data_IF_425676327486
#
_entry.id   IF_425676327486
#
_cell.length_a   1.000
_cell.length_b   1.000
_cell.length_c   1.000
_cell.angle_alpha   90.00
_cell.angle_beta   90.00
_cell.angle_gamma   90.00
#
_symmetry.space_group_name_H-M   'P 1'
#
loop_
_entity.id
_entity.type
_entity.pdbx_description
1 polymer ?
#
# COMPACT_ATOMS: atom_id res chain seq x y z
N UNK A 1 16.64 12.17 7.42
CA UNK A 1 17.02 10.82 6.48
C UNK A 1 17.14 11.40 5.29
N UNK A 2 18.57 11.11 4.58
CA UNK A 2 18.60 11.62 3.30
C UNK A 2 18.01 10.71 1.99
N UNK A 3 17.35 11.55 1.30
CA UNK A 3 16.55 10.32 0.39
C UNK A 3 17.50 9.86 -0.63
N UNK A 4 17.17 8.76 -0.79
CA UNK A 4 18.12 7.61 -1.93
C UNK A 4 17.85 8.35 -3.22
N UNK A 5 18.69 9.43 -3.72
CA UNK A 5 17.72 9.98 -5.03
C UNK A 5 17.96 9.39 -6.21
N UNK A 6 18.28 7.77 -6.26
CA UNK A 6 18.33 7.05 -7.54
C UNK A 6 17.62 5.66 -6.73
N UNK A 7 16.16 5.74 -5.92
CA UNK A 7 16.50 4.17 -5.37
C UNK A 7 15.18 3.90 -6.80
N UNK A 8 15.50 2.58 -7.25
CA UNK A 8 14.50 1.63 -7.87
C UNK A 8 14.55 -0.05 -7.12
N UNK A 9 13.79 -0.92 -7.86
CA UNK A 9 13.39 -1.80 -6.99
C UNK A 9 13.04 -2.61 -8.45
N UNK A 10 12.94 -3.84 -8.19
CA UNK A 10 12.07 -5.27 -8.82
C UNK A 10 11.63 -6.34 -7.58
N UNK A 11 10.02 -6.60 -7.54
CA UNK A 11 9.53 -7.75 -6.69
C UNK A 11 9.38 -8.53 -7.40
N UNK A 12 9.31 -9.92 -7.30
CA UNK A 12 9.32 -11.38 -8.32
C UNK A 12 8.42 -11.99 -7.00
N UNK A 13 7.70 -12.62 -7.67
CA UNK A 13 7.26 -14.34 -7.17
C UNK A 13 8.13 -15.44 -8.02
N UNK A 14 8.58 -16.05 -6.96
CA UNK A 14 9.18 -17.39 -7.63
C UNK A 14 10.65 -16.12 -8.54
N UNK A 15 10.62 -16.47 -9.92
CA UNK A 15 11.41 -16.23 -10.95
C UNK A 15 10.52 -14.90 -11.69
N UNK A 16 9.26 -15.08 -11.25
CA UNK A 16 8.68 -13.71 -12.37
C UNK A 16 8.73 -12.66 -11.45
N UNK A 17 8.65 -11.89 -13.02
CA UNK A 17 8.76 -10.31 -11.99
C UNK A 17 7.63 -9.74 -12.17
N UNK A 18 6.62 -8.95 -10.92
CA UNK A 18 5.50 -8.58 -10.81
C UNK A 18 5.75 -7.07 -10.78
N UNK A 19 6.63 -6.28 -10.28
CA UNK A 19 6.73 -5.23 -10.58
C UNK A 19 8.38 -4.41 -10.50
N UNK A 20 8.62 -3.28 -11.34
CA UNK A 20 10.12 -3.18 -11.51
C UNK A 20 9.18 -1.28 -11.82
N UNK A 21 10.36 -0.65 -10.51
CA UNK A 21 9.78 0.92 -10.02
C UNK A 21 10.85 1.53 -9.51
N UNK A 22 10.29 2.74 -8.85
CA UNK A 22 10.76 4.04 -7.80
C UNK A 22 9.09 3.74 -6.50
N UNK A 23 8.64 2.57 -6.93
CA UNK A 23 7.46 3.23 -5.97
C UNK A 23 7.08 4.80 -5.75
N UNK A 24 6.55 5.31 -6.97
CA UNK A 24 5.89 6.68 -7.15
C UNK A 24 4.48 6.53 -7.69
N UNK A 25 3.80 5.36 -6.94
CA UNK A 25 2.59 5.17 -7.09
C UNK A 25 1.93 5.24 -5.88
N UNK A 26 3.07 4.96 -4.46
CA UNK A 26 3.09 5.24 -2.83
C UNK A 26 3.02 6.90 -2.68
N UNK A 27 1.98 7.63 -2.24
CA UNK A 27 2.12 8.56 -1.47
C UNK A 27 3.44 8.85 -0.87
N UNK A 28 4.04 9.76 -0.80
CA UNK A 28 5.28 10.52 -0.07
C UNK A 28 5.75 10.02 1.01
N UNK A 29 4.26 10.61 1.57
CA UNK A 29 4.56 10.72 3.40
C UNK A 29 4.27 9.06 3.99
N UNK A 30 4.19 7.70 2.77
CA UNK A 30 4.82 6.42 3.33
C UNK A 30 5.78 6.09 2.44
N UNK A 31 6.20 6.42 1.14
CA UNK A 31 7.27 6.15 0.52
C UNK A 31 8.85 6.27 0.95
N UNK A 32 9.23 7.35 1.74
CA UNK A 32 9.92 7.09 2.24
C UNK A 32 10.39 6.44 3.14
N UNK A 33 9.52 6.12 3.96
CA UNK A 33 9.76 4.60 4.72
C UNK A 33 9.98 3.79 4.00
N UNK A 34 9.05 3.39 3.30
CA UNK A 34 9.28 1.92 2.60
C UNK A 34 10.28 1.67 1.69
N UNK A 35 10.97 3.17 0.84
CA UNK A 35 12.15 3.03 -0.28
C UNK A 35 13.51 2.50 0.81
N UNK A 36 13.30 3.25 2.23
CA UNK A 36 14.50 2.74 3.41
C UNK A 36 14.78 1.94 3.38
N UNK A 37 13.30 1.55 4.01
CA UNK A 37 13.29 0.24 4.65
C UNK A 37 13.57 -1.23 3.81
N UNK A 38 13.18 -1.15 2.34
CA UNK A 38 13.54 -1.66 1.17
C UNK A 38 15.07 -1.49 1.40
N UNK A 39 15.36 -0.69 0.84
CA UNK A 39 17.05 -0.62 0.40
C UNK A 39 17.83 -0.94 1.76
N UNK A 40 17.53 -1.11 2.71
CA UNK A 40 18.26 -1.69 4.41
C UNK A 40 18.73 -3.13 4.67
N UNK A 41 17.23 -3.46 4.09
CA UNK A 41 16.61 -5.07 4.97
C UNK A 41 16.73 -5.86 3.60
N UNK A 42 15.88 -5.45 2.29
CA UNK A 42 15.57 -6.78 1.03
C UNK A 42 16.60 -7.89 0.96
N UNK A 43 17.80 -7.30 0.77
CA UNK A 43 19.03 -8.02 0.89
C UNK A 43 19.12 -9.44 1.59
N UNK A 44 18.75 -8.86 2.84
CA UNK A 44 19.29 -9.71 3.95
C UNK A 44 17.87 -10.79 4.04
N UNK A 45 16.64 -10.19 3.85
CA UNK A 45 15.34 -10.71 3.78
C UNK A 45 15.21 -12.21 3.48
N UNK A 46 15.07 -13.15 4.48
CA UNK A 46 14.51 -14.39 3.44
C UNK A 46 13.12 -14.29 3.30
N UNK A 47 12.67 -14.65 2.13
CA UNK A 47 11.01 -15.18 1.67
C UNK A 47 9.93 -14.24 2.77
N UNK A 48 9.87 -14.93 4.13
CA UNK A 48 9.04 -14.58 5.05
C UNK A 48 9.24 -12.85 5.35
N UNK A 49 10.46 -12.61 6.03
CA UNK A 49 10.91 -11.40 5.94
C UNK A 49 10.33 -10.32 5.04
N UNK A 50 11.08 -10.96 3.57
CA UNK A 50 10.32 -9.70 2.89
C UNK A 50 8.36 -9.35 2.86
N UNK A 51 7.91 -10.53 2.88
CA UNK A 51 6.32 -10.10 2.88
C UNK A 51 5.90 -9.56 4.09
N UNK A 52 6.85 -10.07 5.21
CA UNK A 52 5.94 -9.05 6.69
C UNK A 52 6.92 -7.34 6.20
N UNK A 53 8.00 -7.20 5.96
CA UNK A 53 8.04 -5.93 5.85
C UNK A 53 6.79 -5.22 4.53
N UNK A 54 6.69 -5.53 3.33
CA UNK A 54 5.68 -4.99 2.61
C UNK A 54 4.23 -4.91 2.99
N UNK A 55 3.71 -6.20 3.98
CA UNK A 55 2.80 -5.98 4.70
C UNK A 55 2.62 -5.03 5.45
N UNK A 56 3.49 -5.11 6.41
CA UNK A 56 3.49 -4.12 7.14
C UNK A 56 3.42 -2.43 6.98
N UNK A 57 4.09 -2.07 5.67
CA UNK A 57 4.35 -0.67 5.01
C UNK A 57 2.88 -0.63 3.80
N UNK A 58 2.22 -1.45 3.49
CA UNK A 58 1.46 -1.47 2.91
C UNK A 58 -0.01 -1.72 3.05
N UNK A 59 -0.58 -1.65 4.63
CA UNK A 59 -1.50 -2.20 5.37
C UNK A 59 -2.61 -0.86 5.28
N UNK A 60 -2.43 0.28 5.34
CA UNK A 60 -2.61 1.54 5.10
C UNK A 60 -3.66 1.83 3.76
N UNK A 61 -3.37 0.76 2.44
CA UNK A 61 -3.56 1.03 1.21
C UNK A 61 -4.97 0.35 1.35
N UNK A 62 -5.09 -0.39 2.28
CA UNK A 62 -6.38 -1.42 2.28
C UNK A 62 -7.36 -0.71 3.10
N UNK A 63 -6.89 0.06 3.68
CA UNK A 63 -7.71 1.11 4.80
C UNK A 63 -9.02 1.50 4.14
N UNK A 64 -10.31 1.07 4.21
CA UNK A 64 -11.63 1.24 4.19
C UNK A 64 -12.39 2.34 5.17
N UNK A 65 -13.17 2.90 4.88
CA UNK A 65 -13.68 4.21 5.35
C UNK A 65 -15.14 4.23 5.25
N UNK A 66 -16.37 4.75 5.85
CA UNK A 66 -17.53 4.77 5.42
C UNK A 66 -17.47 6.52 4.54
N UNK A 67 -18.38 6.10 3.22
CA UNK A 67 -18.27 7.58 2.39
C UNK A 67 -20.05 7.81 2.28
N UNK A 68 -20.23 8.38 2.32
CA UNK A 68 -21.44 9.48 1.78
C UNK A 68 -21.33 9.97 0.25
N UNK A 69 -22.19 9.18 -0.67
CA UNK A 69 -22.11 9.47 -1.63
C UNK A 69 -23.21 10.60 -2.33
N UNK A 70 -24.24 10.69 -1.69
CA UNK A 70 -25.05 12.44 -1.51
C UNK A 70 -24.12 13.58 -1.39
N UNK A 71 -23.23 13.63 -0.13
CA UNK A 71 -22.72 14.66 0.28
C UNK A 71 -21.07 14.51 0.00
N UNK A 72 -20.87 13.50 -0.49
CA UNK A 72 -19.31 13.04 -1.31
C UNK A 72 -17.98 13.66 -0.08
N UNK A 73 -18.54 13.04 1.03
CA UNK A 73 -17.49 13.30 2.40
C UNK A 73 -17.18 11.68 3.20
N UNK A 74 -16.18 11.58 3.63
CA UNK A 74 -15.63 10.79 4.16
C UNK A 74 -16.54 10.88 6.02
N UNK A 75 -16.86 9.66 6.41
CA UNK A 75 -17.68 9.68 8.01
C UNK A 75 -17.15 8.89 8.63
N UNK A 76 -16.34 9.56 9.54
CA UNK A 76 -15.65 9.01 10.94
C UNK A 76 -16.60 8.65 11.79
N UNK A 77 -16.64 7.32 12.24
CA UNK A 77 -17.20 6.68 13.32
C UNK A 77 -18.61 6.82 13.37
N UNK A 78 -19.27 6.42 12.88
CA UNK A 78 -20.65 5.96 12.80
C UNK A 78 -20.78 4.30 13.06
N UNK A 79 -21.51 4.00 13.90
CA UNK A 79 -22.18 2.81 14.53
C UNK A 79 -23.71 2.45 13.40
N UNK A 80 -23.55 3.61 13.38
CA UNK A 80 -24.98 4.32 12.08
C UNK A 80 -24.87 3.76 10.48
N UNK A 81 -25.82 3.53 9.97
CA UNK A 81 -25.25 3.01 8.51
C UNK A 81 -25.63 4.50 7.89
N UNK A 82 -26.06 5.62 8.64
CA UNK A 82 -26.66 6.44 7.76
C UNK A 82 -25.51 8.39 7.72
N UNK A 83 -25.77 8.90 7.12
CA UNK A 83 -24.87 9.79 7.13
C UNK A 83 -25.29 11.20 7.69
N UNK A 84 -24.21 11.67 8.82
CA UNK A 84 -25.09 12.55 9.88
C UNK A 84 -25.21 14.00 9.52
N UNK A 85 -25.15 13.99 8.11
CA UNK A 85 -24.82 15.62 7.11
C UNK A 85 -26.08 15.50 6.78
N UNK A 86 -26.64 14.70 6.00
CA UNK A 86 -27.73 14.11 4.27
C UNK A 86 -28.58 13.05 5.15
N UNK A 87 -28.70 12.05 6.14
CA UNK A 87 -29.19 10.81 6.85
C UNK A 87 -29.42 10.12 5.51
N UNK A 88 -28.60 9.89 4.50
CA UNK A 88 -28.45 8.87 3.32
C UNK A 88 -27.42 8.04 3.64
N UNK A 89 -27.88 6.76 3.67
CA UNK A 89 -27.08 5.32 3.40
C UNK A 89 -25.18 5.93 3.32
N UNK A 90 -24.76 5.49 3.79
CA UNK A 90 -22.95 5.63 3.63
C UNK A 90 -22.76 3.77 3.15
N UNK A 91 -21.83 4.20 2.47
CA UNK A 91 -21.21 2.54 1.94
C UNK A 91 -19.70 2.88 2.40
N UNK A 92 -19.18 1.25 2.45
CA UNK A 92 -17.58 1.52 2.71
C UNK A 92 -17.09 1.89 1.14
N UNK A 93 -16.01 2.43 1.40
CA UNK A 93 -14.88 2.84 0.21
C UNK A 93 -13.74 3.07 0.42
N UNK A 94 -12.55 2.50 0.09
CA UNK A 94 -11.25 2.87 -0.10
C UNK A 94 -10.83 4.45 0.64
N UNK A 95 -10.13 4.65 1.36
CA UNK A 95 -9.75 6.08 1.61
C UNK A 95 -8.84 6.22 0.82
N UNK A 96 -7.93 5.83 0.24
CA UNK A 96 -6.98 5.93 -0.66
C UNK A 96 -7.42 5.22 -2.52
N UNK A 97 -6.75 5.91 -3.26
CA UNK A 97 -7.12 5.52 -4.96
C UNK A 97 -6.44 4.58 -5.23
N UNK A 98 -6.92 3.48 -5.87
CA UNK A 98 -6.35 2.35 -6.24
C UNK A 98 -5.67 2.23 -7.50
N UNK A 99 -4.19 1.90 -7.55
CA UNK A 99 -3.25 1.40 -8.40
C UNK A 99 -2.77 0.33 -8.48
N UNK A 100 -3.12 -0.41 -9.57
CA UNK A 100 -3.00 -1.53 -10.34
C UNK A 100 -1.66 -2.35 -10.00
N UNK A 101 -0.60 -1.72 -9.92
CA UNK A 101 0.76 -2.36 -9.33
C UNK A 101 1.09 -2.71 -7.85
N UNK A 102 0.06 -1.43 -7.56
CA UNK A 102 0.22 -1.92 -5.92
C UNK A 102 -1.07 -3.24 -6.00
N UNK A 103 -1.89 -2.77 -6.09
CA UNK A 103 -2.86 -4.28 -5.98
C UNK A 103 -2.24 -5.59 -6.35
N UNK A 104 -1.24 -5.30 -7.25
CA UNK A 104 -0.73 -6.66 -7.14
C UNK A 104 0.37 -7.21 -6.63
N UNK A 105 1.14 -5.94 -6.07
CA UNK A 105 1.62 -6.21 -5.08
C UNK A 105 1.12 -6.71 -4.01
N UNK A 106 -0.01 -6.25 -3.17
CA UNK A 106 -0.82 -6.61 -2.17
C UNK A 106 -1.60 -8.10 -2.20
N UNK A 107 -2.05 -8.30 -2.98
CA UNK A 107 -2.59 -9.38 -3.81
C UNK A 107 -1.27 -10.98 -3.80
N UNK A 108 -0.20 -10.59 -4.22
CA UNK A 108 0.87 -11.62 -4.18
C UNK A 108 1.95 -11.49 -2.82
N UNK A 109 1.08 -11.01 -1.49
CA UNK A 109 1.37 -11.04 0.12
C UNK A 109 1.51 -12.26 0.28
N UNK A 110 2.52 -12.80 0.85
CA UNK A 110 2.55 -14.50 1.13
C UNK A 110 3.44 -14.90 0.08
N UNK A 111 3.36 -14.82 -1.30
CA UNK A 111 3.88 -15.51 -2.16
C UNK A 111 5.59 -15.16 -2.86
N UNK A 112 5.75 -13.52 -2.30
CA UNK A 112 6.68 -12.80 -3.18
C UNK A 112 8.11 -13.23 -2.63
N UNK A 113 8.63 -13.51 -3.35
CA UNK A 113 10.06 -14.19 -3.46
C UNK A 113 11.09 -13.55 -3.00
N UNK A 114 11.56 -12.94 -3.42
CA UNK A 114 12.60 -11.51 -3.30
C UNK A 114 12.27 -9.92 -3.37
N UNK A 115 12.88 -8.98 -3.28
CA UNK A 115 12.55 -8.24 -3.70
C UNK A 115 14.54 -7.34 -4.31
N UNK A 116 14.80 -7.16 -5.02
CA UNK A 116 15.56 -6.67 -5.73
C UNK A 116 16.58 -5.30 -5.67
N UNK A 117 16.79 -4.39 -5.13
CA UNK A 117 17.16 -3.05 -5.39
C UNK A 117 18.40 -2.80 -6.19
N UNK A 118 18.23 -1.92 -6.94
CA UNK A 118 18.77 -1.44 -8.34
C UNK A 118 19.90 -0.15 -8.47
#
# INVERSE_FOLDING_TARGET
>A
MEQKTNFSCKIFVDDDEIYSGDLSEIPEKFRNRIIWDISEWADSLGKRGVNELLYSHLTWYDKKGLFCESCSTMVEDSNEPQCNNCGTEVKERYLHERDSNIDRIMTCIGMISKIQVL
#
